data_IF_403105140919
#
_entry.id   IF_403105140919
#
_cell.length_a   1.000
_cell.length_b   1.000
_cell.length_c   1.000
_cell.angle_alpha   90.00
_cell.angle_beta   90.00
_cell.angle_gamma   90.00
#
_symmetry.space_group_name_H-M   'P 1'
#
loop_
_entity.id
_entity.type
_entity.pdbx_description
1 polymer ?
#
# COMPACT_ATOMS: atom_id res chain seq x y z
N UNK A 1 21.22 2.62 32.96
CA UNK A 1 19.75 2.80 31.91
C UNK A 1 20.46 2.30 30.96
N UNK A 2 20.14 1.41 30.52
CA UNK A 2 20.32 0.09 28.65
C UNK A 2 18.96 0.10 28.19
N UNK A 3 19.07 1.14 27.25
CA UNK A 3 17.85 0.61 26.21
C UNK A 3 17.46 -0.65 26.21
N UNK A 4 16.17 -1.04 25.58
CA UNK A 4 15.72 -2.22 25.40
C UNK A 4 16.65 -2.48 23.56
N UNK A 5 17.20 -3.87 22.99
CA UNK A 5 17.50 -3.84 22.00
C UNK A 5 16.62 -3.44 20.97
N UNK A 6 16.78 -2.75 19.95
CA UNK A 6 16.02 -2.38 18.76
C UNK A 6 15.30 -3.58 17.98
N UNK A 7 16.69 -4.41 17.71
CA UNK A 7 16.71 -5.53 16.94
C UNK A 7 15.35 -6.46 16.60
N UNK A 8 13.98 -6.34 17.13
CA UNK A 8 12.75 -6.70 16.87
C UNK A 8 11.69 -5.98 16.02
N UNK A 9 11.88 -4.67 15.56
CA UNK A 9 10.96 -3.89 14.73
C UNK A 9 11.07 -4.60 13.72
N UNK A 10 12.14 -4.73 12.76
CA UNK A 10 12.67 -4.41 11.10
C UNK A 10 12.00 -5.81 10.34
N UNK A 11 12.26 -6.89 11.26
CA UNK A 11 11.74 -8.29 10.38
C UNK A 11 9.92 -8.25 10.62
N UNK A 12 9.42 -7.63 11.54
CA UNK A 12 8.03 -7.12 11.48
C UNK A 12 7.53 -6.46 10.87
N UNK A 13 8.26 -5.53 10.29
CA UNK A 13 7.85 -4.03 9.59
C UNK A 13 7.71 -4.45 8.39
N UNK A 14 9.25 -5.47 8.03
CA UNK A 14 8.75 -5.82 6.22
C UNK A 14 7.77 -6.81 5.90
N UNK A 15 7.07 -7.87 6.97
CA UNK A 15 6.27 -8.76 6.62
C UNK A 15 4.86 -7.78 6.46
N UNK A 16 4.93 -6.89 7.40
CA UNK A 16 3.74 -5.74 7.51
C UNK A 16 3.26 -4.95 6.34
N UNK A 17 4.69 -4.69 5.42
CA UNK A 17 4.95 -3.76 4.56
C UNK A 17 4.76 -4.90 3.13
N UNK A 18 5.02 -5.40 3.30
CA UNK A 18 4.15 -6.72 2.36
C UNK A 18 3.32 -7.13 2.30
N UNK A 19 2.43 -7.17 3.21
CA UNK A 19 1.15 -7.32 2.86
C UNK A 19 0.30 -6.14 2.55
N UNK A 20 0.70 -5.04 3.23
CA UNK A 20 0.48 -3.43 2.74
C UNK A 20 0.18 -3.48 1.22
N UNK A 21 1.09 -3.93 0.55
CA UNK A 21 1.81 -3.89 -0.77
C UNK A 21 0.73 -4.49 -1.95
N UNK A 22 0.70 -6.23 -0.61
CA UNK A 22 -0.53 -7.07 -1.90
C UNK A 22 -1.44 -6.37 -1.63
N UNK A 23 -1.98 -5.62 -0.81
CA UNK A 23 -3.43 -5.05 0.05
C UNK A 23 -3.35 -3.33 -1.59
N UNK A 24 -2.42 -2.69 -1.36
CA UNK A 24 -2.08 -1.74 -2.51
C UNK A 24 -2.77 -2.18 -3.26
N UNK A 25 -1.81 -3.04 -4.12
CA UNK A 25 -2.06 -3.55 -5.07
C UNK A 25 -3.09 -4.02 -5.82
N UNK A 26 -3.53 -4.84 -4.92
CA UNK A 26 -5.23 -5.76 -5.50
C UNK A 26 -6.05 -4.53 -5.46
N UNK A 27 -6.35 -3.59 -4.45
CA UNK A 27 -7.23 -2.47 -4.00
C UNK A 27 -7.08 -1.34 -5.60
N UNK A 28 -5.89 -1.43 -5.84
CA UNK A 28 -5.51 0.10 -6.93
C UNK A 28 -6.00 -1.06 -8.63
N UNK A 29 -5.65 -1.87 -8.68
CA UNK A 29 -5.86 -2.58 -10.16
C UNK A 29 -7.29 -2.59 -9.77
N UNK A 30 -8.03 -3.35 -8.86
CA UNK A 30 -9.62 -3.22 -8.64
C UNK A 30 -10.56 -1.94 -9.13
N UNK A 31 -9.59 -1.04 -8.45
CA UNK A 31 -10.57 0.29 -8.72
C UNK A 31 -10.04 1.14 -9.61
N UNK A 32 -8.83 0.94 -10.19
CA UNK A 32 -8.51 1.07 -11.83
C UNK A 32 -9.39 0.47 -13.11
N UNK A 33 -10.14 -0.76 -12.81
CA UNK A 33 -10.75 -1.68 -13.50
C UNK A 33 -12.13 -1.12 -13.14
N UNK A 34 -13.06 -0.96 -12.19
CA UNK A 34 -13.75 -0.09 -11.91
C UNK A 34 -14.42 1.05 -12.66
N UNK A 35 -13.19 1.80 -12.23
CA UNK A 35 -13.26 3.70 -13.09
C UNK A 35 -13.06 3.61 -14.77
N UNK A 36 -12.43 2.07 -15.07
CA UNK A 36 -12.31 1.87 -16.69
C UNK A 36 -11.40 3.20 -17.11
N UNK A 37 -12.11 3.99 -17.64
CA UNK A 37 -10.67 4.81 -18.25
C UNK A 37 -11.03 6.27 -17.73
N UNK A 38 -9.60 6.52 -17.80
CA UNK A 38 -9.39 8.34 -17.99
C UNK A 38 -8.25 8.75 -16.62
N UNK A 39 -8.17 9.78 -16.10
CA UNK A 39 -6.96 9.97 -15.25
C UNK A 39 -6.72 9.33 -13.69
N UNK A 40 -7.90 9.55 -13.21
CA UNK A 40 -7.91 8.60 -11.97
C UNK A 40 -7.47 6.87 -12.15
N UNK A 41 -7.83 6.29 -13.35
CA UNK A 41 -7.92 4.71 -13.42
C UNK A 41 -6.07 4.77 -13.59
N UNK A 42 -6.04 5.99 -14.68
CA UNK A 42 -4.28 5.99 -15.08
C UNK A 42 -3.63 5.76 -13.82
N UNK A 43 -3.97 6.88 -13.17
CA UNK A 43 -2.72 7.05 -11.74
C UNK A 43 -2.94 5.60 -10.74
N UNK A 44 -4.40 5.01 -10.39
CA UNK A 44 -4.02 3.99 -10.28
C UNK A 44 -3.42 2.61 -10.53
N UNK A 45 -3.27 2.91 -11.91
CA UNK A 45 -2.50 1.88 -12.66
C UNK A 45 -1.18 1.80 -12.17
N UNK A 46 -0.54 3.02 -12.38
CA UNK A 46 1.01 3.33 -12.33
C UNK A 46 1.31 2.88 -10.50
N UNK A 47 0.18 3.15 -9.42
CA UNK A 47 0.24 2.77 -8.36
C UNK A 47 0.94 1.26 -8.03
N UNK A 48 -0.59 0.84 -9.11
CA UNK A 48 -0.11 -0.27 -8.92
C UNK A 48 0.78 -1.82 -10.16
N UNK A 49 1.50 -0.47 -10.87
CA UNK A 49 2.92 -1.35 -11.08
C UNK A 49 3.77 -1.08 -10.52
N UNK A 50 4.33 0.31 -10.21
CA UNK A 50 5.27 0.56 -8.77
C UNK A 50 4.94 -0.85 -7.55
N UNK A 51 3.22 -1.00 -7.18
CA UNK A 51 3.10 -2.15 -6.10
C UNK A 51 4.15 -3.63 -6.44
N UNK A 52 3.47 -3.82 -7.77
CA UNK A 52 3.74 -4.89 -8.28
C UNK A 52 5.81 -5.24 -8.33
N UNK A 53 6.48 -4.11 -8.94
CA UNK A 53 7.93 -4.33 -8.49
C UNK A 53 8.46 -3.97 -7.39
N UNK A 54 7.23 -3.51 -6.34
CA UNK A 54 7.76 -3.07 -4.73
C UNK A 54 7.55 -4.63 -3.92
N UNK A 55 6.63 -5.71 -4.34
CA UNK A 55 6.76 -6.76 -3.64
C UNK A 55 7.48 -7.64 -4.42
N UNK A 56 8.24 -7.66 -5.81
CA UNK A 56 9.46 -8.71 -6.01
C UNK A 56 10.80 -8.18 -5.02
N UNK A 57 10.93 -6.68 -5.18
CA UNK A 57 11.69 -6.30 -4.17
C UNK A 57 12.06 -6.70 -3.01
N UNK A 58 10.70 -6.77 -1.90
CA UNK A 58 10.51 -6.99 -0.91
C UNK A 58 10.06 -8.50 -0.53
N UNK A 59 10.03 -9.52 -1.62
CA UNK A 59 10.61 -10.62 -1.17
C UNK A 59 11.99 -10.68 -1.60
N UNK A 60 13.05 -10.17 -2.49
CA UNK A 60 14.40 -10.52 -2.28
C UNK A 60 14.68 -10.21 -0.85
N UNK A 61 14.14 -8.74 -0.30
CA UNK A 61 15.09 -8.10 0.82
C UNK A 61 14.70 -9.14 2.22
N UNK A 62 13.58 -9.70 1.99
CA UNK A 62 12.88 -11.02 3.14
C UNK A 62 13.81 -12.16 3.30
N UNK A 63 14.23 -12.20 1.64
CA UNK A 63 15.22 -13.45 1.97
C UNK A 63 16.34 -13.37 2.46
N UNK A 64 16.55 -11.95 2.25
CA UNK A 64 18.27 -11.97 2.42
C UNK A 64 18.27 -11.59 3.95
N UNK A 65 16.68 -11.06 4.63
CA UNK A 65 17.54 -10.85 6.31
C UNK A 65 16.43 -12.02 6.62
N UNK A 66 16.30 -13.25 6.09
CA UNK A 66 15.72 -14.17 6.33
C UNK A 66 14.32 -14.01 6.94
N UNK A 67 13.45 -13.32 6.90
CA UNK A 67 12.36 -12.71 7.28
C UNK A 67 11.29 -14.15 6.74
N UNK A 68 10.51 -14.30 7.28
CA UNK A 68 9.09 -15.29 6.88
C UNK A 68 8.06 -13.92 6.34
N UNK A 69 7.91 -13.96 4.84
CA UNK A 69 6.59 -13.01 4.59
C UNK A 69 5.50 -13.75 3.93
N UNK A 70 4.67 -13.45 4.38
CA UNK A 70 3.39 -14.30 3.31
C UNK A 70 2.55 -15.72 4.60
N UNK A 71 3.01 -15.45 5.77
CA UNK A 71 2.35 -16.17 6.73
C UNK A 71 2.43 -15.64 8.13
N UNK A 72 2.00 -14.59 8.59
CA UNK A 72 2.12 -13.91 9.90
C UNK A 72 0.70 -14.30 10.51
N UNK A 73 -0.11 -14.80 9.85
CA UNK A 73 -1.76 -14.89 9.78
C UNK A 73 -2.14 -16.21 9.99
N UNK A 74 -1.68 -17.75 9.45
CA UNK A 74 -1.92 -18.99 10.43
C UNK A 74 -2.56 -19.05 12.15
N UNK A 75 -2.86 -17.47 12.56
CA UNK A 75 -2.85 -16.84 14.10
C UNK A 75 -3.56 -15.73 13.73
N UNK A 76 -4.45 -15.77 12.82
CA UNK A 76 -5.15 -14.13 12.77
C UNK A 76 -6.43 -14.83 12.59
N UNK A 77 -7.12 -15.69 13.15
CA UNK A 77 -8.66 -16.10 13.36
C UNK A 77 -9.39 -14.77 12.78
N UNK A 78 -8.47 -13.45 13.32
CA UNK A 78 -9.40 -12.21 12.88
C UNK A 78 -9.44 -11.76 11.94
N UNK A 79 -8.52 -12.16 10.48
CA UNK A 79 -8.72 -11.82 9.40
C UNK A 79 -9.83 -12.42 8.29
N UNK A 80 -10.66 -12.74 9.18
CA UNK A 80 -11.94 -13.59 8.46
C UNK A 80 -13.39 -12.27 8.81
N UNK A 81 -12.73 -11.05 9.74
CA UNK A 81 -13.37 -10.06 9.75
C UNK A 81 -12.78 -9.11 9.00
N UNK A 82 -12.03 -9.10 8.03
CA UNK A 82 -11.35 -7.76 7.48
C UNK A 82 -11.37 -8.18 5.84
N UNK A 83 -11.99 -9.56 5.73
CA UNK A 83 -12.62 -10.10 4.18
C UNK A 83 -13.81 -9.87 3.89
N UNK A 84 -14.85 -9.56 5.60
CA UNK A 84 -16.13 -9.43 5.55
C UNK A 84 -16.61 -7.85 5.03
N UNK A 85 -15.24 -6.86 4.94
CA UNK A 85 -15.31 -5.41 4.80
C UNK A 85 -15.25 -5.43 3.26
N UNK A 86 -14.46 -6.10 2.69
CA UNK A 86 -13.95 -6.28 1.44
C UNK A 86 -15.35 -6.87 0.76
N UNK A 87 -16.47 -7.47 1.72
CA UNK A 87 -17.92 -7.68 1.16
C UNK A 87 -18.64 -6.32 1.09
N UNK A 88 -18.12 -5.65 -0.39
CA UNK A 88 -19.05 -5.05 -1.21
C UNK A 88 -20.17 -4.92 -0.98
N UNK A 89 -20.23 -3.66 -0.52
CA UNK A 89 -21.62 -2.90 -0.81
C UNK A 89 -21.29 -2.54 -1.96
N UNK A 90 -22.55 -3.00 -2.86
CA UNK A 90 -22.71 -2.55 -4.25
C UNK A 90 -22.99 -0.65 -4.86
N UNK A 91 -23.23 0.14 -3.52
CA UNK A 91 -23.59 0.87 -3.47
C UNK A 91 -22.05 2.46 -2.91
N UNK A 92 -21.03 1.29 -2.93
CA UNK A 92 -20.08 2.65 -2.98
C UNK A 92 -19.54 3.04 -4.09
N UNK A 93 -19.47 4.46 -4.19
CA UNK A 93 -19.59 5.68 -5.15
C UNK A 93 -18.16 5.38 -5.21
N UNK A 94 -17.65 5.58 -7.00
CA UNK A 94 -16.50 5.70 -6.90
C UNK A 94 -15.37 6.33 -6.39
N UNK A 95 -15.84 7.55 -6.29
CA UNK A 95 -14.93 8.53 -5.31
C UNK A 95 -14.83 7.97 -3.73
N UNK A 96 -15.78 7.17 -3.43
CA UNK A 96 -15.52 6.91 -2.33
C UNK A 96 -14.23 5.85 -1.78
N UNK A 97 -14.55 4.78 -2.96
CA UNK A 97 -13.57 3.29 -3.33
C UNK A 97 -12.70 3.92 -3.15
N UNK A 98 -12.37 4.89 -4.39
CA UNK A 98 -11.08 5.95 -4.74
C UNK A 98 -10.03 6.37 -3.20
N UNK A 99 -10.96 6.94 -2.68
CA UNK A 99 -10.29 7.78 -1.18
C UNK A 99 -9.74 6.69 -0.21
N UNK A 100 -10.69 5.20 -0.14
CA UNK A 100 -10.23 4.54 0.76
C UNK A 100 -9.03 3.76 0.11
N UNK A 101 -9.16 3.64 -1.26
CA UNK A 101 -7.51 3.04 -1.91
C UNK A 101 -6.39 4.21 -1.69
N UNK A 102 -6.81 5.77 -1.74
CA UNK A 102 -5.84 6.33 -1.74
C UNK A 102 -5.28 6.09 -0.03
N UNK A 103 -6.17 6.18 1.08
CA UNK A 103 -5.69 5.57 2.49
C UNK A 103 -5.05 4.33 2.59
N UNK A 104 -5.26 3.38 1.99
CA UNK A 104 -4.48 2.14 1.80
C UNK A 104 -2.88 2.67 1.70
N UNK A 105 -2.78 3.45 0.35
CA UNK A 105 -1.91 3.81 -0.19
C UNK A 105 -0.93 4.69 1.10
N UNK A 106 -1.61 5.66 1.61
CA UNK A 106 -0.70 6.71 2.93
C UNK A 106 -0.06 5.64 3.77
N UNK A 107 -0.90 4.88 3.87
CA UNK A 107 -0.62 3.96 5.03
C UNK A 107 0.87 3.30 5.05
N UNK A 108 0.66 2.58 3.60
CA UNK A 108 2.38 1.86 2.89
C UNK A 108 3.28 2.89 3.21
N UNK A 109 3.32 4.02 2.93
CA UNK A 109 4.17 5.61 2.67
C UNK A 109 4.62 5.58 4.44
N UNK A 110 3.95 5.72 5.18
CA UNK A 110 3.94 5.80 7.45
C UNK A 110 4.89 4.61 6.91
N UNK A 111 4.04 3.42 6.86
CA UNK A 111 5.05 2.05 7.42
C UNK A 111 6.79 2.25 6.48
N UNK A 112 6.66 2.41 5.32
CA UNK A 112 8.41 2.78 4.92
C UNK A 112 8.96 3.67 5.55
N UNK A 113 8.66 5.15 5.93
CA UNK A 113 9.20 5.53 6.79
C UNK A 113 9.57 5.29 8.00
N UNK A 114 8.73 4.71 9.02
CA UNK A 114 9.34 3.62 10.20
C UNK A 114 10.17 2.60 10.11
N UNK A 115 9.98 1.80 8.49
CA UNK A 115 11.06 1.19 8.54
C UNK A 115 12.66 1.44 8.01
N UNK A 116 12.43 2.74 7.60
CA UNK A 116 13.52 3.36 7.27
C UNK A 116 14.47 4.05 8.67
N UNK A 117 13.23 4.67 9.12
CA UNK A 117 14.05 5.11 10.30
C UNK A 117 15.03 4.30 10.74
N UNK A 118 14.36 3.06 10.78
CA UNK A 118 14.48 1.99 11.92
C UNK A 118 15.86 1.37 11.23
N UNK A 119 16.01 0.85 10.08
CA UNK A 119 16.72 0.29 9.19
C UNK A 119 18.36 1.47 9.39
N UNK A 120 18.01 2.96 9.44
CA UNK A 120 19.12 3.13 9.88
C UNK A 120 19.63 3.75 11.01
N UNK A 121 19.07 3.25 12.41
CA UNK A 121 19.23 3.52 13.62
C UNK A 121 20.07 1.77 13.88
N UNK A 122 19.71 0.83 13.03
CA UNK A 122 20.29 -0.81 12.84
C UNK A 122 21.43 -0.60 12.13
N UNK A 123 21.96 0.50 11.40
CA UNK A 123 23.19 0.39 10.50
C UNK A 123 22.80 -0.40 9.20
N UNK A 124 21.82 -0.51 8.95
CA UNK A 124 21.22 -1.19 7.83
C UNK A 124 21.02 -0.20 6.44
N UNK A 125 22.22 0.60 5.95
CA UNK A 125 21.98 1.70 5.31
C UNK A 125 21.50 1.01 3.93
N UNK A 126 21.88 -0.54 3.23
CA UNK A 126 21.02 -1.28 2.13
C UNK A 126 19.69 -0.94 2.40
N UNK A 127 19.12 -1.38 3.73
CA UNK A 127 17.42 -0.90 3.40
C UNK A 127 16.87 0.28 3.25
N UNK A 128 17.97 1.08 4.56
CA UNK A 128 17.27 2.48 4.41
C UNK A 128 17.46 3.57 2.97
N UNK A 129 18.48 2.75 1.82
CA UNK A 129 18.60 3.27 0.72
C UNK A 129 17.60 2.68 0.08
N UNK A 130 16.96 1.66 0.02
CA UNK A 130 15.88 0.94 -0.34
C UNK A 130 14.34 1.90 -0.40
N UNK A 131 14.13 2.20 1.13
CA UNK A 131 12.94 2.95 1.57
C UNK A 131 13.03 4.19 0.79
N UNK A 132 14.23 5.01 1.08
CA UNK A 132 14.21 6.23 0.16
C UNK A 132 14.00 6.38 -0.59
N UNK A 133 14.46 5.18 -1.83
CA UNK A 133 13.92 5.20 -3.12
C UNK A 133 12.78 4.84 -3.73
N UNK A 134 12.28 3.52 -2.85
CA UNK A 134 11.09 3.52 -2.96
C UNK A 134 9.71 4.89 -2.34
N UNK A 135 10.52 5.54 -1.21
CA UNK A 135 9.60 6.72 -0.68
C UNK A 135 9.51 7.77 -1.81
N UNK A 136 10.56 8.02 -2.38
CA UNK A 136 10.56 9.25 -3.62
C UNK A 136 9.62 8.84 -4.65
N UNK A 137 9.28 7.61 -5.13
CA UNK A 137 8.90 7.23 -6.32
C UNK A 137 6.77 6.91 -5.85
N UNK A 138 6.82 6.38 -4.72
CA UNK A 138 5.42 6.41 -4.16
C UNK A 138 4.74 7.35 -3.97
N UNK A 139 5.91 8.59 -3.20
CA UNK A 139 5.06 9.95 -2.87
C UNK A 139 4.11 10.29 -3.94
N UNK A 140 5.42 10.31 -5.40
CA UNK A 140 4.98 11.11 -6.53
C UNK A 140 3.71 10.55 -7.43
N UNK A 141 3.88 9.19 -6.73
CA UNK A 141 2.57 8.52 -7.78
C UNK A 141 1.23 8.63 -6.69
N UNK A 142 1.27 8.47 -5.36
CA UNK A 142 0.31 9.27 -4.86
C UNK A 142 -0.10 10.44 -4.30
N UNK A 143 0.77 11.17 -4.53
CA UNK A 143 -0.22 12.53 -4.86
C UNK A 143 -0.50 12.81 -6.67
N UNK A 144 0.06 12.50 -7.51
CA UNK A 144 -0.57 12.44 -8.52
C UNK A 144 -2.01 11.48 -8.46
N UNK A 145 -2.22 10.43 -8.15
CA UNK A 145 -2.98 9.71 -6.92
C UNK A 145 -4.15 11.09 -6.64
N UNK A 146 -3.73 11.57 -5.79
CA UNK A 146 -4.70 12.15 -5.02
C UNK A 146 -5.02 13.53 -5.57
N UNK A 147 -4.21 14.10 -6.64
CA UNK A 147 -4.81 15.75 -7.06
C UNK A 147 -5.74 14.97 -8.26
N UNK A 148 -6.07 14.20 -8.89
CA UNK A 148 -7.05 12.78 -9.38
C UNK A 148 -8.07 13.36 -8.38
N UNK A 149 -8.28 13.12 -7.32
CA UNK A 149 -9.54 13.54 -6.40
C UNK A 149 -10.26 14.57 -7.19
N UNK A 150 -9.98 15.82 -7.68
CA UNK A 150 -10.71 16.54 -8.74
C UNK A 150 -11.32 16.44 -9.50
N UNK A 151 -11.03 15.43 -10.51
CA UNK A 151 -11.42 14.91 -11.59
C UNK A 151 -12.82 14.45 -11.12
N UNK A 152 -12.96 13.91 -10.04
CA UNK A 152 -14.35 13.18 -9.38
C UNK A 152 -15.42 14.19 -8.86
N UNK A 153 -15.19 15.49 -8.64
CA UNK A 153 -15.68 16.69 -8.31
C UNK A 153 -16.31 17.48 -9.68
N UNK A 154 -15.72 17.37 -10.80
CA UNK A 154 -15.43 17.65 -12.56
C UNK A 154 -16.58 16.32 -13.07
N UNK A 155 -16.84 15.56 -12.31
CA UNK A 155 -17.32 14.39 -13.35
C UNK A 155 -18.30 13.70 -12.37
N UNK A 156 -19.73 14.26 -11.46
CA UNK A 156 -20.11 14.54 -10.26
C UNK A 156 -21.34 13.42 -10.68
N UNK A 157 -21.85 12.65 -11.87
CA UNK A 157 -22.52 11.49 -12.33
C UNK A 157 -21.51 10.65 -12.27
N UNK A 158 -20.69 10.21 -12.86
CA UNK A 158 -19.35 9.46 -12.63
C UNK A 158 -19.26 9.28 -11.08
N UNK A 159 -18.69 10.33 -10.36
CA UNK A 159 -18.77 9.94 -8.88
C UNK A 159 -19.64 8.77 -8.39
N UNK A 160 -20.86 9.39 -8.41
CA UNK A 160 -22.14 8.65 -7.81
C UNK A 160 -22.38 7.54 -8.27
N UNK A 161 -22.34 6.74 -9.11
CA UNK A 161 -22.77 5.52 -10.03
C UNK A 161 -21.92 4.45 -9.03
N UNK A 162 -22.77 3.93 -8.87
CA UNK A 162 -22.60 2.09 -8.30
C UNK A 162 -21.89 1.53 -9.56
N UNK A 163 -20.94 0.95 -9.31
CA UNK A 163 -20.81 -0.22 -10.41
C UNK A 163 -21.47 -1.33 -10.63
N UNK A 164 -21.57 -1.20 -12.06
CA UNK A 164 -22.64 -2.08 -12.38
C UNK A 164 -22.11 -3.63 -12.75
#
# INVERSE_FOLDING_TARGET
MSSPPSSRLSPSLLAELYELEEDAYRLAIREAKRIGSGPPAAALRAVAAHASESLDDLRTKARERRVRIGSLGALALDTLHRLRDVAVDPFVDHEHAYRRALTALHRSIDLVRVEEAAAREEGDDALADWCMRWLRTRERLVGAASDELAWFGRHPFFARLAPT
#
